data_IF_976148251274
#
_entry.id   IF_976148251274
#
_cell.length_a   1.000
_cell.length_b   1.000
_cell.length_c   1.000
_cell.angle_alpha   90.00
_cell.angle_beta   90.00
_cell.angle_gamma   90.00
#
_symmetry.space_group_name_H-M   'P 1'
#
loop_
_entity.id
_entity.type
_entity.pdbx_description
1 polymer ?
#
# COMPACT_ATOMS: atom_id res chain seq x y z
N UNK A 1 50.78 -38.65 -36.21
CA UNK A 1 49.87 -37.51 -36.45
C UNK A 1 48.59 -37.66 -37.40
N UNK A 2 47.47 -37.79 -37.15
CA UNK A 2 46.13 -38.09 -37.53
C UNK A 2 45.30 -37.26 -36.33
N UNK A 3 44.79 -35.83 -36.14
CA UNK A 3 43.55 -35.59 -35.63
C UNK A 3 42.14 -35.95 -35.98
N UNK A 4 41.43 -36.69 -35.10
CA UNK A 4 40.25 -37.21 -35.23
C UNK A 4 39.62 -35.80 -34.85
N UNK A 5 38.49 -34.84 -35.87
CA UNK A 5 37.81 -33.60 -35.64
C UNK A 5 36.62 -34.41 -34.46
N UNK A 6 36.40 -33.08 -33.99
CA UNK A 6 35.41 -33.34 -32.69
C UNK A 6 33.86 -32.53 -33.51
N UNK A 7 33.08 -33.67 -33.60
CA UNK A 7 31.53 -33.55 -34.33
C UNK A 7 30.83 -33.03 -32.89
N UNK A 8 30.10 -31.43 -33.03
CA UNK A 8 29.38 -30.62 -32.42
C UNK A 8 28.14 -31.36 -32.30
N UNK A 9 28.01 -32.62 -31.10
CA UNK A 9 26.44 -32.45 -30.93
C UNK A 9 25.51 -31.07 -30.71
N UNK A 10 24.81 -30.98 -31.67
CA UNK A 10 23.35 -30.15 -31.03
C UNK A 10 22.37 -30.46 -30.09
N UNK A 11 22.26 -30.30 -29.14
CA UNK A 11 21.13 -30.90 -28.21
C UNK A 11 19.70 -29.98 -28.16
N UNK A 12 18.86 -30.34 -28.89
CA UNK A 12 17.53 -30.04 -29.01
C UNK A 12 17.00 -29.30 -27.91
N UNK A 13 16.49 -28.29 -27.68
CA UNK A 13 15.24 -27.78 -26.88
C UNK A 13 15.02 -28.32 -25.83
N UNK A 14 14.91 -28.51 -24.50
CA UNK A 14 14.07 -28.61 -23.63
C UNK A 14 13.43 -27.77 -23.17
N UNK A 15 11.81 -27.55 -23.09
CA UNK A 15 10.99 -26.95 -22.06
C UNK A 15 11.39 -27.43 -20.86
N UNK A 16 11.96 -26.55 -19.89
CA UNK A 16 11.64 -26.21 -18.87
C UNK A 16 10.04 -25.86 -18.03
N UNK A 17 9.37 -26.82 -18.06
CA UNK A 17 8.14 -26.39 -17.39
C UNK A 17 8.85 -25.96 -16.09
N UNK A 18 8.38 -24.79 -15.55
CA UNK A 18 8.94 -24.13 -14.67
C UNK A 18 7.49 -24.81 -14.02
N UNK A 19 7.87 -25.65 -12.38
CA UNK A 19 7.12 -25.71 -11.70
C UNK A 19 6.26 -24.47 -10.75
N UNK A 20 4.61 -24.65 -10.32
CA UNK A 20 4.81 -23.30 -9.54
C UNK A 20 5.49 -23.57 -8.23
N UNK A 21 6.14 -22.29 -8.01
CA UNK A 21 7.02 -22.14 -6.90
C UNK A 21 6.51 -22.39 -5.31
N UNK A 22 6.28 -23.34 -4.61
CA UNK A 22 5.66 -23.50 -3.58
C UNK A 22 5.87 -22.28 -2.40
N UNK A 23 4.94 -21.75 -1.69
CA UNK A 23 4.72 -20.97 -1.15
C UNK A 23 5.38 -20.62 -0.58
N UNK A 24 6.76 -19.85 -0.37
CA UNK A 24 7.76 -19.03 0.25
C UNK A 24 7.25 -18.99 1.75
N UNK A 25 7.67 -19.75 2.87
CA UNK A 25 7.16 -19.40 4.05
C UNK A 25 8.19 -18.31 4.41
N UNK A 26 7.63 -17.16 5.38
CA UNK A 26 8.09 -15.75 5.45
C UNK A 26 8.62 -16.40 7.04
N UNK A 27 9.59 -15.91 6.97
CA UNK A 27 10.24 -16.21 8.87
C UNK A 27 10.01 -14.01 9.33
N UNK A 28 8.94 -14.14 10.16
CA UNK A 28 9.23 -12.59 10.98
C UNK A 28 9.81 -12.82 12.27
N UNK A 29 10.73 -12.10 12.62
CA UNK A 29 12.15 -11.96 13.69
C UNK A 29 11.25 -10.39 14.04
N UNK A 30 10.64 -10.60 15.63
CA UNK A 30 10.81 -9.34 16.40
C UNK A 30 11.68 -8.74 17.24
N UNK A 31 11.83 -7.48 17.59
CA UNK A 31 12.50 -7.02 18.34
C UNK A 31 12.21 -6.27 19.59
N UNK A 32 12.05 -6.19 20.69
CA UNK A 32 11.60 -5.78 21.65
C UNK A 32 12.51 -4.67 22.59
N UNK A 33 12.08 -3.42 22.99
CA UNK A 33 12.80 -2.95 24.21
C UNK A 33 12.39 -3.62 26.18
N UNK A 34 13.23 -3.07 26.84
CA UNK A 34 13.24 -3.41 27.90
C UNK A 34 11.76 -3.30 28.93
N UNK A 35 11.01 -2.46 28.03
CA UNK A 35 9.60 -2.50 28.83
C UNK A 35 8.19 -3.97 27.52
N UNK A 36 9.25 -4.71 27.08
CA UNK A 36 8.60 -5.67 26.04
C UNK A 36 7.57 -5.21 25.26
N UNK A 37 7.93 -3.80 24.70
CA UNK A 37 7.48 -3.24 23.71
C UNK A 37 8.00 -3.18 22.20
N UNK A 38 7.32 -3.37 21.31
CA UNK A 38 7.57 -3.81 19.70
C UNK A 38 8.75 -2.69 19.51
N UNK A 39 10.18 -3.04 18.87
CA UNK A 39 10.74 -1.73 18.77
C UNK A 39 11.13 -2.10 17.15
N UNK A 40 10.98 -3.41 16.89
CA UNK A 40 11.25 -3.27 15.43
C UNK A 40 10.90 -5.11 14.89
N UNK A 41 11.17 -5.17 13.55
CA UNK A 41 10.34 -6.30 13.02
C UNK A 41 11.39 -6.46 11.94
N UNK A 42 11.93 -7.45 11.52
CA UNK A 42 12.24 -7.80 10.24
C UNK A 42 12.12 -9.06 9.63
N UNK A 43 11.23 -9.66 8.58
CA UNK A 43 10.98 -10.38 7.88
C UNK A 43 12.23 -11.35 6.92
N UNK A 44 12.34 -12.41 6.57
CA UNK A 44 13.09 -12.98 5.95
C UNK A 44 13.16 -12.45 4.02
N UNK A 45 11.98 -11.97 3.79
CA UNK A 45 12.23 -11.43 2.68
C UNK A 45 13.11 -9.70 2.52
N UNK A 46 13.71 -9.38 3.44
CA UNK A 46 14.31 -7.95 3.72
C UNK A 46 13.56 -6.98 3.99
N UNK A 47 12.58 -6.98 4.09
CA UNK A 47 11.62 -5.67 4.28
C UNK A 47 11.49 -5.79 6.49
N UNK A 48 12.35 -4.65 7.29
CA UNK A 48 12.71 -4.16 8.29
C UNK A 48 11.32 -3.11 8.67
N UNK A 49 11.26 -3.06 10.14
CA UNK A 49 10.61 -2.02 10.43
C UNK A 49 11.42 -1.47 12.23
N UNK A 50 11.59 -0.29 12.07
CA UNK A 50 11.88 0.62 13.83
C UNK A 50 11.01 1.11 14.18
N UNK A 51 10.84 1.09 15.11
CA UNK A 51 9.73 1.72 16.06
C UNK A 51 10.41 2.39 17.14
N UNK A 52 9.45 3.92 17.67
CA UNK A 52 10.19 4.51 18.49
C UNK A 52 9.12 5.13 19.65
N UNK A 53 9.66 5.09 20.70
CA UNK A 53 8.40 5.39 22.09
C UNK A 53 9.05 6.39 22.80
N UNK A 54 8.09 7.43 23.24
CA UNK A 54 8.60 8.72 23.67
C UNK A 54 8.42 7.86 25.11
N UNK A 55 9.00 8.89 26.20
CA UNK A 55 8.77 8.29 27.69
C UNK A 55 7.24 8.22 28.26
N UNK A 56 6.23 8.27 27.69
CA UNK A 56 4.93 8.37 28.50
C UNK A 56 4.35 6.70 27.67
N UNK A 57 4.98 6.32 26.75
CA UNK A 57 4.41 4.94 26.16
C UNK A 57 4.12 5.19 24.71
N UNK A 58 4.14 6.26 24.57
CA UNK A 58 3.50 6.46 23.21
C UNK A 58 4.20 6.38 22.05
N UNK A 59 4.18 5.82 20.77
CA UNK A 59 4.78 5.29 19.37
C UNK A 59 5.45 6.81 19.01
N UNK A 60 6.19 7.09 18.59
CA UNK A 60 6.95 8.23 18.60
C UNK A 60 7.61 8.48 17.01
N UNK A 61 7.87 7.21 16.74
CA UNK A 61 8.54 7.33 15.20
C UNK A 61 8.09 5.59 14.62
N UNK A 62 8.14 5.58 13.24
CA UNK A 62 7.90 3.97 12.56
C UNK A 62 8.71 4.18 11.02
N UNK A 63 9.63 3.37 10.97
CA UNK A 63 10.39 3.53 9.75
C UNK A 63 10.43 2.02 8.89
N UNK A 64 10.12 2.30 7.96
CA UNK A 64 10.49 0.56 7.24
C UNK A 64 11.22 0.60 6.10
N UNK A 65 11.68 -0.35 6.27
CA UNK A 65 12.84 0.11 5.26
C UNK A 65 12.82 -2.14 4.57
N UNK A 66 12.98 -1.76 3.21
CA UNK A 66 12.44 -3.07 2.43
C UNK A 66 13.78 -3.54 1.57
N UNK A 67 14.62 -4.43 1.78
CA UNK A 67 15.66 -4.92 0.52
C UNK A 67 15.80 -4.57 -1.10
N UNK A 68 16.05 -4.18 -1.32
CA UNK A 68 16.92 -4.02 -2.69
C UNK A 68 17.95 -5.51 -3.05
N UNK A 69 18.13 -5.84 -3.93
CA UNK A 69 19.34 -6.31 -4.21
C UNK A 69 20.29 -7.32 -4.11
N UNK A 70 19.71 -9.10 -4.17
CA UNK A 70 20.87 -9.80 -4.15
C UNK A 70 20.58 -10.06 -6.25
N UNK A 71 21.29 -9.32 -7.10
CA UNK A 71 22.56 -9.11 -7.75
C UNK A 71 23.15 -10.51 -8.44
N UNK A 72 22.79 -10.10 -9.80
CA UNK A 72 23.74 -10.85 -10.64
C UNK A 72 24.39 -9.85 -12.22
N UNK A 73 25.27 -9.01 -11.23
CA UNK A 73 26.69 -7.80 -12.25
C UNK A 73 26.77 -8.34 -13.14
N UNK A 74 27.03 -7.33 -14.16
CA UNK A 74 28.15 -6.65 -14.97
C UNK A 74 28.08 -7.32 -16.50
N UNK A 75 28.51 -6.16 -17.30
CA UNK A 75 29.28 -6.55 -18.05
C UNK A 75 28.41 -5.76 -19.54
N UNK A 76 29.06 -4.74 -20.30
CA UNK A 76 28.39 -3.63 -21.44
C UNK A 76 29.00 -4.19 -22.51
N UNK A 77 28.34 -3.27 -23.49
CA UNK A 77 28.23 -3.79 -24.93
C UNK A 77 27.12 -3.33 -25.98
N UNK A 78 27.36 -1.78 -26.29
CA UNK A 78 26.42 -1.24 -27.44
C UNK A 78 26.07 -2.22 -27.99
N UNK A 79 24.59 -1.81 -29.06
CA UNK A 79 23.65 -2.06 -30.07
C UNK A 79 22.26 -1.44 -29.66
N UNK A 80 22.48 -1.14 -31.27
CA UNK A 80 20.83 -0.22 -30.94
C UNK A 80 19.51 -1.23 -31.37
N UNK A 81 18.99 -0.58 -30.99
CA UNK A 81 17.20 -0.84 -31.76
C UNK A 81 16.34 -1.45 -30.66
N UNK A 82 15.06 -1.31 -30.60
CA UNK A 82 13.48 -1.69 -30.70
C UNK A 82 12.99 -2.16 -29.48
N UNK A 83 11.68 -1.10 -29.67
CA UNK A 83 10.36 -1.68 -28.92
C UNK A 83 10.17 -1.45 -27.49
N UNK A 84 10.18 -0.61 -26.59
CA UNK A 84 10.02 -0.46 -25.77
C UNK A 84 8.21 -0.34 -25.33
N UNK A 85 7.43 -1.41 -25.15
CA UNK A 85 6.43 -1.50 -24.55
C UNK A 85 6.43 -0.81 -23.24
N UNK A 86 5.91 0.47 -23.40
CA UNK A 86 5.38 1.14 -22.28
C UNK A 86 4.50 0.38 -21.42
N UNK A 87 4.49 -0.59 -20.15
CA UNK A 87 3.46 -1.03 -19.90
C UNK A 87 2.31 0.18 -19.43
N UNK A 88 0.77 -0.29 -19.41
CA UNK A 88 -0.12 0.96 -19.32
C UNK A 88 0.15 1.01 -17.77
N UNK A 89 -0.28 2.67 -17.18
CA UNK A 89 -0.49 3.28 -16.50
C UNK A 89 -1.66 2.63 -15.38
N UNK A 90 -1.42 2.06 -14.25
CA UNK A 90 -2.66 1.62 -13.74
C UNK A 90 -3.76 2.25 -13.14
N UNK A 91 -5.15 1.95 -13.11
CA UNK A 91 -6.12 2.97 -12.57
C UNK A 91 -6.77 3.04 -11.69
N UNK A 92 -6.74 2.99 -10.62
CA UNK A 92 -7.47 3.27 -9.53
C UNK A 92 -8.92 3.88 -9.51
N UNK A 93 -10.33 2.97 -8.92
CA UNK A 93 -11.60 2.88 -9.02
C UNK A 93 -11.58 4.40 -8.44
N UNK A 94 -12.22 5.69 -8.43
CA UNK A 94 -12.54 6.40 -7.69
C UNK A 94 -11.28 7.10 -6.31
N UNK A 95 -10.06 7.19 -7.53
CA UNK A 95 -9.10 7.47 -6.56
C UNK A 95 -8.44 8.56 -5.97
N UNK A 96 -9.84 9.61 -6.33
CA UNK A 96 -9.78 11.32 -5.23
C UNK A 96 -11.31 10.85 -4.45
N UNK A 97 -12.54 9.97 -4.29
CA UNK A 97 -13.52 9.97 -3.84
C UNK A 97 -14.10 11.31 -3.98
N UNK A 98 -13.94 11.11 -5.23
CA UNK A 98 -15.18 11.98 -6.04
C UNK A 98 -16.52 11.69 -6.03
N UNK A 99 -16.63 10.53 -6.11
CA UNK A 99 -17.85 9.70 -5.78
C UNK A 99 -18.70 8.66 -4.38
N UNK A 100 -20.11 9.45 -4.03
CA UNK A 100 -20.98 9.59 -4.29
C UNK A 100 -20.82 11.05 -4.55
N UNK A 101 -21.39 12.10 -5.07
CA UNK A 101 -20.96 13.85 -5.16
C UNK A 101 -21.61 14.19 -4.16
N UNK A 102 -20.99 14.90 -2.78
CA UNK A 102 -21.81 15.43 -1.62
C UNK A 102 -21.57 16.98 -2.30
N UNK A 103 -22.76 17.64 -1.81
CA UNK A 103 -23.06 18.98 -1.80
C UNK A 103 -22.69 19.79 -0.27
N UNK A 104 -21.60 19.55 -0.43
CA UNK A 104 -21.30 20.63 1.23
C UNK A 104 -21.21 19.50 2.17
N UNK A 105 -21.91 18.63 2.02
CA UNK A 105 -22.16 17.52 3.04
C UNK A 105 -21.24 16.12 3.32
N UNK A 106 -22.07 15.16 3.71
CA UNK A 106 -20.74 13.95 3.78
C UNK A 106 -21.63 13.01 3.66
N UNK A 107 -21.68 11.72 3.86
CA UNK A 107 -22.20 10.34 3.37
C UNK A 107 -21.12 9.17 3.87
N UNK A 108 -22.29 8.74 4.89
CA UNK A 108 -21.54 7.39 5.39
C UNK A 108 -21.84 6.51 4.66
N UNK A 109 -20.93 5.34 4.82
CA UNK A 109 -20.92 3.85 3.92
C UNK A 109 -21.72 4.00 2.40
N UNK A 110 -21.47 4.83 1.27
CA UNK A 110 -22.41 5.14 0.29
C UNK A 110 -20.96 3.67 -0.67
N UNK A 111 -21.82 3.42 -2.33
CA UNK A 111 -21.14 2.79 -2.63
C UNK A 111 -20.88 3.18 -4.19
N UNK A 112 -19.90 3.33 -5.03
CA UNK A 112 -19.75 4.02 -6.16
C UNK A 112 -18.87 2.46 -7.18
N UNK A 113 -19.00 2.80 -8.46
CA UNK A 113 -18.34 2.06 -9.36
C UNK A 113 -16.71 1.41 -9.07
N UNK A 114 -16.71 0.36 -8.17
CA UNK A 114 -15.48 -0.02 -7.62
C UNK A 114 -15.03 0.66 -6.59
N UNK A 115 -15.26 1.22 -5.85
CA UNK A 115 -15.00 1.75 -4.68
C UNK A 115 -16.68 1.16 -3.49
N UNK A 116 -16.04 0.82 -2.46
CA UNK A 116 -17.05 0.65 -1.13
C UNK A 116 -16.43 0.73 -0.17
N UNK A 117 -17.70 1.61 0.51
CA UNK A 117 -17.68 2.14 2.07
C UNK A 117 -18.04 1.29 2.92
N UNK A 118 -17.43 1.16 4.34
CA UNK A 118 -18.22 0.45 5.19
C UNK A 118 -17.77 0.33 6.70
N UNK A 119 -18.42 0.03 7.85
CA UNK A 119 -17.99 0.48 9.09
C UNK A 119 -17.48 1.81 9.48
N UNK A 120 -18.44 2.69 9.24
CA UNK A 120 -17.92 4.16 9.67
C UNK A 120 -17.32 4.66 8.81
N UNK A 121 -17.04 4.50 7.43
CA UNK A 121 -15.91 5.10 6.52
C UNK A 121 -17.05 5.98 5.78
N UNK A 122 -16.41 6.79 4.90
CA UNK A 122 -17.61 7.87 3.88
C UNK A 122 -16.83 8.69 3.01
N UNK A 123 -17.69 9.49 2.16
CA UNK A 123 -17.11 10.53 1.80
C UNK A 123 -17.75 11.57 2.41
N UNK A 124 -16.62 12.99 2.19
CA UNK A 124 -17.04 14.25 2.80
C UNK A 124 -16.39 15.29 2.16
N UNK A 125 -17.46 16.26 1.51
CA UNK A 125 -17.29 17.06 0.79
C UNK A 125 -16.16 18.84 1.77
N UNK A 126 -15.62 19.57 1.12
CA UNK A 126 -14.56 20.50 1.52
C UNK A 126 -15.69 21.50 1.61
N UNK A 127 -15.21 22.10 3.04
CA UNK A 127 -16.11 22.35 3.92
C UNK A 127 -17.72 21.58 4.31
N UNK A 128 -16.89 20.74 4.35
CA UNK A 128 -18.85 19.92 5.36
C UNK A 128 -18.06 20.14 6.65
N UNK A 129 -19.40 20.01 7.34
CA UNK A 129 -19.40 19.71 9.02
C UNK A 129 -18.46 18.66 9.69
N UNK A 130 -17.51 18.05 9.05
CA UNK A 130 -16.50 16.95 8.72
C UNK A 130 -15.25 18.23 9.38
N UNK A 131 -15.16 19.17 8.42
CA UNK A 131 -14.04 20.15 8.79
C UNK A 131 -12.57 20.17 8.57
N UNK A 132 -12.60 19.20 7.48
CA UNK A 132 -11.00 18.72 6.87
C UNK A 132 -10.67 19.46 6.44
N UNK A 133 -8.73 19.68 6.17
CA UNK A 133 -8.55 20.78 5.00
C UNK A 133 -8.76 20.34 3.45
N UNK A 134 -9.32 21.27 2.81
CA UNK A 134 -9.46 21.39 1.40
C UNK A 134 -8.88 19.74 0.63
N UNK A 135 -9.52 18.82 -0.32
CA UNK A 135 -8.99 17.84 -0.85
C UNK A 135 -7.77 18.52 -1.99
N UNK A 136 -6.40 17.50 -1.72
CA UNK A 136 -5.76 17.59 -2.54
C UNK A 136 -5.55 18.05 -4.34
N UNK A 137 -7.17 16.69 -4.85
CA UNK A 137 -7.45 16.65 -6.02
C UNK A 137 -8.94 16.49 -5.56
N UNK A 138 -9.72 17.38 -6.68
CA UNK A 138 -11.27 17.38 -6.86
C UNK A 138 -11.61 18.02 -5.36
N UNK A 139 -12.75 17.77 -4.85
CA UNK A 139 -13.79 19.04 -3.74
C UNK A 139 -13.81 17.67 -2.86
N UNK A 140 -13.79 16.53 -2.43
CA UNK A 140 -13.94 15.60 -1.81
C UNK A 140 -13.14 14.88 -1.09
N UNK A 141 -13.02 13.93 -0.03
CA UNK A 141 -12.29 13.08 0.39
C UNK A 141 -12.80 12.44 0.83
N UNK A 142 -12.36 10.73 1.04
CA UNK A 142 -12.57 9.85 1.62
C UNK A 142 -12.26 9.79 3.29
N UNK A 143 -13.29 9.29 4.34
CA UNK A 143 -12.89 9.61 5.63
C UNK A 143 -13.07 7.83 6.37
N UNK A 144 -11.94 8.12 7.07
CA UNK A 144 -12.51 6.85 8.21
C UNK A 144 -12.73 7.55 9.22
N UNK A 145 -13.55 7.03 10.28
CA UNK A 145 -14.12 7.08 11.63
C UNK A 145 -14.08 5.69 12.33
N UNK A 146 -13.15 6.30 13.67
CA UNK A 146 -13.29 5.54 14.80
C UNK A 146 -14.65 5.65 15.69
N UNK A 147 -14.88 5.25 16.89
CA UNK A 147 -16.34 5.43 17.32
C UNK A 147 -16.79 4.03 17.21
N UNK A 148 -16.03 2.92 17.21
CA UNK A 148 -16.92 1.61 17.10
C UNK A 148 -16.10 0.29 18.15
N UNK A 149 -16.36 -0.23 18.89
CA UNK A 149 -15.55 -1.33 19.29
C UNK A 149 -15.83 -2.64 18.67
N UNK A 150 -16.49 -2.64 17.59
CA UNK A 150 -16.79 -3.56 17.00
C UNK A 150 -16.32 -3.76 15.00
N UNK A 151 -16.20 -2.99 14.73
CA UNK A 151 -15.67 -2.70 13.11
C UNK A 151 -15.10 -1.59 12.90
N UNK A 152 -14.33 -1.80 11.83
CA UNK A 152 -13.10 -0.89 11.71
C UNK A 152 -13.81 0.10 10.31
N UNK A 153 -13.56 1.38 10.32
CA UNK A 153 -14.39 2.20 8.92
C UNK A 153 -13.28 1.53 7.91
N UNK A 154 -13.75 0.69 6.95
CA UNK A 154 -13.17 0.46 5.66
C UNK A 154 -13.39 1.24 4.23
N UNK A 155 -12.39 1.39 3.86
CA UNK A 155 -12.53 1.63 2.04
C UNK A 155 -11.95 1.06 0.98
N UNK A 156 -12.71 0.03 0.32
CA UNK A 156 -11.74 -0.98 -0.76
C UNK A 156 -12.01 0.18 -2.22
N UNK A 157 -10.75 0.20 -3.23
CA UNK A 157 -10.99 0.61 -3.92
C UNK A 157 -10.43 -0.53 -5.43
N UNK A 158 -11.22 -0.86 -6.30
CA UNK A 158 -10.39 -1.59 -7.74
C UNK A 158 -9.48 -0.99 -8.29
N UNK A 159 -8.50 -1.77 -8.53
CA UNK A 159 -7.44 -1.10 -9.40
C UNK A 159 -7.62 -2.00 -10.42
N UNK A 160 -7.24 -1.42 -11.53
CA UNK A 160 -7.50 -1.74 -13.01
C UNK A 160 -5.67 -1.62 -13.80
N UNK A 161 -5.51 -2.60 -14.56
CA UNK A 161 -4.13 -2.41 -15.58
C UNK A 161 -3.03 -2.23 -15.05
N UNK A 162 -2.95 -3.48 -13.98
CA UNK A 162 -2.03 -3.85 -13.76
C UNK A 162 -0.97 -5.09 -14.27
N UNK A 163 0.20 -5.11 -14.38
CA UNK A 163 1.13 -5.94 -15.02
C UNK A 163 1.46 -6.96 -13.72
N UNK A 164 1.21 -8.33 -13.90
CA UNK A 164 2.11 -9.86 -13.50
C UNK A 164 3.02 -9.73 -13.26
N UNK A 165 3.95 -9.64 -12.27
CA UNK A 165 5.56 -9.74 -11.65
C UNK A 165 6.08 -8.24 -11.58
N UNK A 166 5.32 -6.82 -12.25
CA UNK A 166 5.71 -5.34 -12.11
C UNK A 166 5.78 -5.25 -10.72
N UNK A 167 6.57 -4.09 -10.13
CA UNK A 167 6.32 -3.88 -8.56
C UNK A 167 5.77 -2.27 -8.60
N UNK A 168 5.22 -1.81 -7.67
CA UNK A 168 3.87 -0.94 -7.70
C UNK A 168 4.14 0.05 -6.16
N UNK A 169 3.64 0.72 -6.22
CA UNK A 169 3.70 1.57 -4.75
C UNK A 169 2.13 2.13 -4.74
N UNK A 170 1.22 2.89 -3.62
CA UNK A 170 0.36 3.56 -3.30
C UNK A 170 0.77 4.60 -2.62
N UNK A 171 0.26 5.51 -3.57
CA UNK A 171 0.87 6.93 -3.17
C UNK A 171 -1.07 7.67 -3.52
N UNK A 172 -0.78 8.66 -2.02
CA UNK A 172 -2.00 9.56 -1.08
C UNK A 172 -1.63 9.75 0.13
N UNK A 173 -2.55 11.12 0.42
CA UNK A 173 -2.27 11.71 0.85
C UNK A 173 -3.50 11.95 2.26
N UNK A 174 -3.15 12.20 3.28
CA UNK A 174 -4.36 12.33 4.57
C UNK A 174 -3.90 13.52 5.58
N UNK A 175 -5.10 13.94 6.46
CA UNK A 175 -5.07 14.40 6.97
C UNK A 175 -6.27 13.93 8.49
N UNK A 176 -5.83 14.19 9.85
CA UNK A 176 -6.57 14.43 10.79
C UNK A 176 -8.28 15.31 10.96
N UNK A 177 -8.96 14.70 11.23
CA UNK A 177 -10.04 15.67 11.38
C UNK A 177 -9.55 17.05 12.65
N UNK A 178 -9.73 18.49 12.82
CA UNK A 178 -9.08 19.19 13.30
C UNK A 178 -9.55 19.09 14.78
N UNK A 179 -11.06 18.68 15.12
CA UNK A 179 -11.63 18.28 16.38
C UNK A 179 -11.12 17.33 16.99
N UNK A 180 -10.60 16.34 16.58
CA UNK A 180 -10.57 14.59 16.71
C UNK A 180 -9.07 14.64 17.08
N UNK A 181 -8.82 13.49 18.01
CA UNK A 181 -7.06 12.73 18.15
C UNK A 181 -7.13 12.30 17.30
N UNK A 182 -5.53 12.00 17.09
CA UNK A 182 -4.65 10.96 15.88
C UNK A 182 -5.49 9.73 15.28
N UNK A 183 -5.60 9.72 14.05
CA UNK A 183 -6.36 8.33 13.84
C UNK A 183 -5.37 7.40 13.06
N UNK A 184 -5.03 5.86 13.64
CA UNK A 184 -4.08 4.67 13.24
C UNK A 184 -5.49 4.36 11.80
N UNK A 185 -4.80 3.97 10.59
CA UNK A 185 -5.24 3.28 9.90
C UNK A 185 -4.18 2.13 9.04
N UNK A 186 -4.24 0.91 8.29
CA UNK A 186 -3.57 0.43 7.44
C UNK A 186 -4.06 0.60 5.94
N UNK A 187 -2.90 0.18 5.34
CA UNK A 187 -3.31 0.34 3.76
C UNK A 187 -2.73 -0.86 3.08
N UNK A 188 -3.68 -1.90 2.52
CA UNK A 188 -3.54 -2.95 2.13
C UNK A 188 -3.79 -3.28 0.54
N UNK A 189 -2.83 -4.07 -0.13
CA UNK A 189 -3.07 -4.28 -1.17
C UNK A 189 -3.19 -5.63 -1.27
N UNK A 190 -4.22 -6.03 -2.14
CA UNK A 190 -4.97 -7.76 -1.95
C UNK A 190 -5.12 -8.52 -0.62
N UNK A 191 -5.41 -7.91 0.44
CA UNK A 191 -4.51 -8.65 1.86
C UNK A 191 -3.38 -8.08 2.23
N UNK A 192 -2.55 -7.90 1.27
CA UNK A 192 -0.97 -7.46 2.22
C UNK A 192 -0.77 -6.11 2.52
N UNK A 193 -0.78 -5.92 3.53
CA UNK A 193 -0.44 -4.66 4.48
C UNK A 193 0.84 -3.95 3.66
N UNK A 194 0.75 -2.83 3.19
CA UNK A 194 1.37 -1.99 2.31
C UNK A 194 2.03 -1.06 3.03
N UNK A 195 1.28 -0.18 4.27
CA UNK A 195 1.55 1.03 5.07
C UNK A 195 0.71 1.38 6.13
N UNK A 196 1.24 1.57 7.34
CA UNK A 196 0.63 1.82 8.87
C UNK A 196 0.73 3.11 8.66
N UNK A 197 -0.45 3.98 9.05
CA UNK A 197 -0.19 5.45 8.82
C UNK A 197 -1.04 6.17 10.49
N UNK A 198 -0.28 7.36 10.75
CA UNK A 198 -0.71 7.68 11.65
C UNK A 198 -0.76 9.25 11.25
N UNK A 199 -2.66 9.43 11.46
CA UNK A 199 -2.94 11.04 11.29
C UNK A 199 -2.82 11.52 12.57
N UNK A 200 -1.55 12.37 12.13
CA UNK A 200 -1.63 13.54 13.43
C UNK A 200 -1.86 15.21 13.03
N UNK A 201 -1.45 15.29 11.61
CA UNK A 201 -1.28 16.80 11.06
C UNK A 201 -3.28 16.81 10.40
N UNK A 202 -3.62 17.77 10.54
CA UNK A 202 -5.06 19.01 9.94
C UNK A 202 -4.77 19.36 8.35
N UNK A 203 -2.97 19.11 8.28
CA UNK A 203 -3.09 19.67 6.85
C UNK A 203 -3.00 18.28 6.19
N UNK A 204 -2.72 18.16 4.62
CA UNK A 204 -2.65 16.99 4.05
C UNK A 204 -1.13 16.43 3.59
N UNK A 205 -1.06 15.19 4.18
CA UNK A 205 0.86 15.04 3.99
C UNK A 205 0.46 13.64 3.39
N UNK A 206 1.70 13.55 2.61
CA UNK A 206 1.69 12.33 1.29
C UNK A 206 2.23 11.52 2.18
N UNK A 207 1.82 10.05 1.81
CA UNK A 207 2.16 8.75 2.02
C UNK A 207 2.41 8.00 1.15
N UNK A 208 3.86 7.59 0.86
CA UNK A 208 4.23 6.18 -0.05
C UNK A 208 4.17 5.13 0.15
N UNK A 209 3.47 4.09 -0.07
CA UNK A 209 3.63 2.89 0.36
C UNK A 209 4.79 1.93 0.18
N UNK A 210 5.13 1.11 1.24
CA UNK A 210 6.06 0.03 0.92
C UNK A 210 5.79 -0.97 -0.80
N UNK A 211 6.45 -1.13 -1.27
CA UNK A 211 6.51 -1.96 -3.08
C UNK A 211 5.79 -3.14 -2.44
N UNK A 212 4.93 -3.46 -3.67
CA UNK A 212 4.05 -4.74 -3.74
C UNK A 212 3.98 -5.25 -5.25
N UNK A 213 4.20 -6.57 -5.62
CA UNK A 213 4.64 -6.84 -6.84
C UNK A 213 2.87 -7.50 -6.72
N UNK A 214 2.69 -6.60 -8.02
CA UNK A 214 1.18 -7.53 -8.53
C UNK A 214 1.12 -8.50 -9.06
N UNK A 215 -0.26 -10.04 -8.69
CA UNK A 215 -0.33 -10.99 -9.10
C UNK A 215 -1.07 -11.06 -10.20
N UNK A 216 -2.46 -10.24 -10.60
CA UNK A 216 -3.38 -9.81 -11.59
C UNK A 216 -2.87 -8.51 -11.93
N UNK A 217 -3.91 -8.97 -13.54
CA UNK A 217 -3.90 -7.77 -13.99
C UNK A 217 -4.71 -6.46 -13.38
N UNK A 218 -5.52 -7.09 -12.10
CA UNK A 218 -6.64 -6.18 -11.64
C UNK A 218 -5.96 -6.38 -10.04
N UNK A 219 -6.19 -5.31 -9.23
CA UNK A 219 -6.57 -6.01 -7.58
C UNK A 219 -7.14 -4.84 -7.00
N UNK A 220 -6.98 -4.65 -5.50
CA UNK A 220 -7.78 -4.18 -4.29
C UNK A 220 -6.93 -2.99 -3.95
N UNK A 221 -7.13 -1.72 -3.73
CA UNK A 221 -6.63 -1.26 -2.42
C UNK A 221 -8.02 -1.08 -1.19
N UNK A 222 -7.10 -1.41 0.22
CA UNK A 222 -7.89 -1.00 1.00
C UNK A 222 -7.26 -0.26 2.14
N UNK A 223 -8.16 1.11 2.64
CA UNK A 223 -7.98 1.88 3.96
C UNK A 223 -8.65 0.57 4.88
N UNK A 224 -7.82 0.92 6.25
CA UNK A 224 -8.82 0.25 7.18
C UNK A 224 -8.20 0.84 8.48
N UNK A 225 -9.25 1.82 9.24
CA UNK A 225 -9.21 2.42 10.38
C UNK A 225 -9.21 1.11 11.40
N UNK A 226 -8.59 2.28 12.52
CA UNK A 226 -8.49 1.29 14.24
C UNK A 226 -10.14 1.15 14.40
N UNK A 227 -10.33 -0.42 15.11
CA UNK A 227 -11.39 -1.12 16.22
C UNK A 227 -11.66 0.09 17.30
N UNK A 228 -11.94 1.38 17.39
CA UNK A 228 -11.78 2.05 18.95
C UNK A 228 -12.96 2.73 19.34
N UNK A 229 -13.56 2.86 20.84
CA UNK A 229 -14.43 3.16 21.08
C UNK A 229 -14.12 5.24 20.73
N UNK A 230 -12.99 5.64 20.47
CA UNK A 230 -12.72 6.82 20.54
C UNK A 230 -12.98 7.59 19.15
N UNK A 231 -13.96 8.66 19.22
CA UNK A 231 -14.18 9.54 17.96
C UNK A 231 -12.95 10.31 17.12
N UNK A 232 -11.64 9.35 16.58
CA UNK A 232 -10.98 10.07 15.96
C UNK A 232 -11.09 9.57 14.60
N UNK A 233 -10.60 10.42 13.60
CA UNK A 233 -10.53 10.30 12.37
C UNK A 233 -9.85 10.84 11.42
N UNK A 234 -9.64 10.10 10.15
CA UNK A 234 -8.45 10.44 9.15
C UNK A 234 -9.77 11.02 7.69
N UNK A 235 -9.28 11.74 6.91
CA UNK A 235 -9.30 12.06 5.54
C UNK A 235 -8.55 11.59 4.94
N UNK A 236 -8.64 10.80 3.85
CA UNK A 236 -7.24 10.18 2.59
C UNK A 236 -8.36 11.26 1.20
N UNK A 237 -7.55 11.10 0.34
CA UNK A 237 -6.89 11.98 -1.26
C UNK A 237 -5.76 11.22 -1.68
#
# INVERSE_FOLDING_TARGET
>A
MRARKAVAAWLAATILCASPAAPASETRTYRYDALGRLVGTASSTGATTGIGYDPAGNRQSYVVTGAGLAGAGGGGGGGSGGGGGGGATPTVADGSFELPWQDGGYQYDPSAAGARFTGYSGVAANGSAWGFAAAPDGSQVGFLQGGSTTEAATITLAVTGLTPGASYRIVFSHARRPVTGTMWFNVWFDGTDVADVMSTSTDFTPVTSAAFTATATTGTIAFTGVVTANPISAAID
#
